data_IF_909542937931
#
_entry.id   IF_909542937931
#
_cell.length_a   1.000
_cell.length_b   1.000
_cell.length_c   1.000
_cell.angle_alpha   90.00
_cell.angle_beta   90.00
_cell.angle_gamma   90.00
#
_symmetry.space_group_name_H-M   'P 1'
#
loop_
_entity.id
_entity.type
_entity.pdbx_description
1 polymer ?
#
# COMPACT_ATOMS: atom_id res chain seq x y z
N UNK A 1 -22.76 -3.70 25.35
CA UNK A 1 -21.91 -4.14 24.17
C UNK A 1 -21.89 -2.93 23.44
N UNK A 2 -21.05 -1.93 23.34
CA UNK A 2 -20.91 -0.95 21.82
C UNK A 2 -21.29 -1.48 20.52
N UNK A 3 -21.75 -0.95 19.61
CA UNK A 3 -21.73 -1.14 18.10
C UNK A 3 -20.82 -1.77 17.51
N UNK A 4 -19.48 -0.84 18.08
CA UNK A 4 -18.16 -1.47 17.57
C UNK A 4 -17.74 -2.74 18.22
N UNK A 5 -18.10 -2.76 19.43
CA UNK A 5 -18.14 -4.52 19.91
C UNK A 5 -18.69 -5.18 19.57
N UNK A 6 -19.89 -5.23 18.74
CA UNK A 6 -20.99 -6.74 17.94
C UNK A 6 -20.68 -6.62 17.13
N UNK A 7 -19.71 -5.68 15.85
CA UNK A 7 -19.16 -5.71 14.93
C UNK A 7 -17.95 -6.23 14.37
N UNK A 8 -16.89 -5.86 15.51
CA UNK A 8 -15.64 -6.47 15.18
C UNK A 8 -14.69 -6.84 16.54
N UNK A 9 -15.90 -6.50 17.64
CA UNK A 9 -15.37 -6.91 18.99
C UNK A 9 -15.13 -8.44 19.39
N UNK A 10 -16.16 -9.14 18.47
CA UNK A 10 -16.55 -10.28 18.63
C UNK A 10 -15.81 -11.41 17.07
N UNK A 11 -15.65 -12.50 17.37
CA UNK A 11 -15.35 -13.16 15.68
C UNK A 11 -16.37 -14.08 15.32
N UNK A 12 -16.83 -14.65 14.48
CA UNK A 12 -17.92 -15.27 13.53
C UNK A 12 -18.60 -16.35 14.65
N UNK A 13 -18.07 -16.79 15.71
CA UNK A 13 -17.94 -17.86 16.25
C UNK A 13 -19.00 -17.20 17.41
N UNK A 14 -18.87 -15.66 18.10
CA UNK A 14 -19.37 -15.02 19.23
C UNK A 14 -18.98 -14.85 19.76
N UNK A 15 -17.70 -15.51 19.65
CA UNK A 15 -16.48 -15.02 21.19
C UNK A 15 -15.49 -13.38 21.04
N UNK A 16 -15.53 -13.17 22.32
CA UNK A 16 -14.86 -12.17 21.96
C UNK A 16 -13.43 -12.02 21.65
N UNK A 17 -12.88 -11.13 20.48
CA UNK A 17 -11.48 -11.28 20.09
C UNK A 17 -10.79 -10.09 21.13
N UNK A 18 -9.42 -10.22 20.97
CA UNK A 18 -8.41 -9.45 20.91
C UNK A 18 -7.75 -8.62 20.46
N UNK A 19 -7.55 -9.71 19.26
CA UNK A 19 -7.71 -8.77 17.57
C UNK A 19 -8.62 -8.39 16.54
N UNK A 20 -8.32 -7.26 16.27
CA UNK A 20 -9.35 -6.87 15.50
C UNK A 20 -9.40 -7.42 13.67
N UNK A 21 -7.71 -7.30 13.74
CA UNK A 21 -7.39 -7.61 12.68
C UNK A 21 -7.90 -9.00 11.95
N UNK A 22 -7.71 -10.26 13.12
CA UNK A 22 -8.04 -11.52 12.83
C UNK A 22 -9.67 -11.43 12.21
N UNK A 23 -10.65 -10.59 12.58
CA UNK A 23 -12.00 -10.70 12.79
C UNK A 23 -11.59 -9.98 11.14
N UNK A 24 -11.21 -9.03 10.57
CA UNK A 24 -11.02 -8.61 9.37
C UNK A 24 -10.63 -9.15 8.28
N UNK A 25 -9.98 -9.71 8.73
CA UNK A 25 -8.87 -10.52 7.65
C UNK A 25 -9.15 -12.00 7.36
N UNK A 26 -9.92 -12.26 8.77
CA UNK A 26 -10.32 -13.76 8.71
C UNK A 26 -11.65 -13.90 7.80
N UNK A 27 -12.45 -13.16 7.35
CA UNK A 27 -14.02 -12.81 7.01
C UNK A 27 -14.41 -13.56 6.11
N UNK A 28 -13.02 -13.82 5.05
CA UNK A 28 -13.05 -15.02 3.68
C UNK A 28 -13.67 -15.84 4.17
N UNK A 29 -13.76 -16.67 4.92
CA UNK A 29 -13.93 -18.22 5.13
C UNK A 29 -15.02 -18.21 6.03
N UNK A 30 -15.84 -16.47 6.29
CA UNK A 30 -17.00 -16.21 6.95
C UNK A 30 -18.16 -15.63 6.51
N UNK A 31 -19.50 -15.88 5.42
CA UNK A 31 -20.29 -15.67 4.72
C UNK A 31 -21.37 -14.38 6.02
N UNK A 32 -21.01 -14.97 7.40
CA UNK A 32 -21.92 -14.05 8.58
C UNK A 32 -21.33 -12.49 8.08
N UNK A 33 -19.70 -12.25 7.80
CA UNK A 33 -19.58 -11.07 7.38
C UNK A 33 -20.56 -9.83 6.30
N UNK A 34 -21.41 -10.54 6.10
CA UNK A 34 -22.03 -9.83 5.18
C UNK A 34 -23.26 -9.38 5.99
N UNK A 35 -23.72 -9.73 6.91
CA UNK A 35 -24.59 -9.07 8.15
C UNK A 35 -24.01 -8.29 8.95
N UNK A 36 -22.83 -7.71 9.08
CA UNK A 36 -21.82 -6.69 9.71
C UNK A 36 -22.07 -5.75 8.72
N UNK A 37 -21.57 -5.73 7.92
CA UNK A 37 -21.68 -4.85 6.71
C UNK A 37 -22.63 -3.07 7.00
N UNK A 38 -23.65 -3.26 7.17
CA UNK A 38 -24.75 -2.44 6.90
C UNK A 38 -24.43 -1.53 8.43
N UNK A 39 -23.95 -2.57 9.72
CA UNK A 39 -23.68 -1.76 10.62
C UNK A 39 -22.24 -1.10 10.52
N UNK A 40 -21.25 -1.43 9.85
CA UNK A 40 -19.83 -0.47 9.62
C UNK A 40 -19.92 0.67 8.88
N UNK A 41 -21.14 0.46 8.06
CA UNK A 41 -21.75 1.73 7.09
C UNK A 41 -21.87 2.80 8.03
N UNK A 42 -23.05 2.32 8.89
CA UNK A 42 -23.41 3.18 9.93
C UNK A 42 -22.84 3.72 10.69
N UNK A 43 -21.80 2.90 11.11
CA UNK A 43 -20.68 3.32 11.87
C UNK A 43 -19.37 4.39 11.36
N UNK A 44 -19.29 3.71 10.11
CA UNK A 44 -18.24 4.76 9.31
C UNK A 44 -18.72 6.08 8.99
N UNK A 45 -20.01 6.32 9.44
CA UNK A 45 -21.01 7.74 8.80
C UNK A 45 -20.95 8.38 10.07
N UNK A 46 -21.01 7.59 11.61
CA UNK A 46 -21.24 8.35 12.91
C UNK A 46 -20.13 9.09 13.45
N UNK A 47 -19.83 11.05 12.97
CA UNK A 47 -19.22 11.82 13.29
C UNK A 47 -18.97 11.50 15.14
N UNK A 48 -19.82 11.16 15.94
CA UNK A 48 -19.89 10.71 17.13
C UNK A 48 -18.99 9.49 17.52
N UNK A 49 -18.70 8.47 16.81
CA UNK A 49 -18.24 7.59 17.36
C UNK A 49 -16.28 7.57 17.03
N UNK A 50 -15.93 7.08 18.24
CA UNK A 50 -14.25 7.13 18.26
C UNK A 50 -13.54 7.13 16.43
N UNK A 51 -13.08 7.47 16.22
CA UNK A 51 -11.84 7.72 15.49
C UNK A 51 -11.63 5.97 15.04
N UNK A 52 -10.82 5.92 15.46
CA UNK A 52 -10.31 4.27 15.27
C UNK A 52 -11.41 3.64 14.98
N UNK A 53 -12.27 3.59 15.36
CA UNK A 53 -13.51 2.74 15.23
C UNK A 53 -13.78 2.77 14.00
N UNK A 54 -14.27 4.07 13.80
CA UNK A 54 -14.44 4.65 11.96
C UNK A 54 -13.23 4.03 11.25
N UNK A 55 -11.91 4.22 11.46
CA UNK A 55 -11.00 3.53 10.52
C UNK A 55 -11.12 2.09 10.61
N UNK A 56 -11.44 1.35 11.74
CA UNK A 56 -11.60 0.51 11.56
C UNK A 56 -12.66 -0.57 10.52
N UNK A 57 -13.89 0.39 10.70
CA UNK A 57 -15.23 0.06 10.12
C UNK A 57 -14.69 0.05 8.64
N UNK A 58 -13.54 1.17 8.45
CA UNK A 58 -13.63 1.45 6.96
C UNK A 58 -12.52 0.22 5.99
N UNK A 59 -11.48 -0.02 7.08
CA UNK A 59 -10.60 -1.07 7.12
C UNK A 59 -10.92 -2.40 6.43
N UNK A 60 -12.51 -2.94 7.32
CA UNK A 60 -13.53 -3.90 6.91
C UNK A 60 -13.85 -3.93 6.07
N UNK A 61 -14.66 -2.33 5.86
CA UNK A 61 -15.27 -2.54 4.46
C UNK A 61 -14.35 -2.89 3.57
N UNK A 62 -13.22 -2.08 3.17
CA UNK A 62 -12.08 -2.43 1.97
C UNK A 62 -11.37 -3.93 1.39
N UNK A 63 -11.09 -4.66 3.19
CA UNK A 63 -10.82 -6.08 3.00
C UNK A 63 -12.33 -6.48 2.71
N UNK A 64 -13.60 -6.82 2.91
CA UNK A 64 -14.54 -7.31 2.39
C UNK A 64 -14.75 -6.84 1.18
N UNK A 65 -14.26 -5.78 0.63
CA UNK A 65 -14.67 -5.87 -0.95
C UNK A 65 -15.90 -5.06 -0.92
N UNK A 66 -16.27 -4.24 -0.06
CA UNK A 66 -17.57 -3.39 0.02
C UNK A 66 -17.17 -2.11 -0.92
N UNK A 67 -18.24 -2.07 -1.64
CA UNK A 67 -18.24 -0.32 -2.28
C UNK A 67 -18.05 1.23 -1.78
N UNK A 68 -18.31 0.84 -0.45
CA UNK A 68 -18.85 1.90 0.61
C UNK A 68 -17.48 2.43 1.40
N UNK A 69 -16.55 1.16 1.62
CA UNK A 69 -14.91 1.21 1.84
C UNK A 69 -13.89 1.73 0.92
N UNK A 70 -14.50 1.14 -0.31
CA UNK A 70 -13.20 1.87 -0.92
C UNK A 70 -13.72 3.50 -1.70
N UNK A 71 -14.87 3.59 -2.02
CA UNK A 71 -15.25 5.08 -2.57
C UNK A 71 -14.55 6.07 -0.72
N UNK A 72 -14.86 5.53 0.48
CA UNK A 72 -14.40 6.28 1.35
C UNK A 72 -12.85 6.08 1.77
N UNK A 73 -12.01 5.55 0.86
CA UNK A 73 -10.25 5.83 1.16
C UNK A 73 -9.97 6.52 -0.57
N UNK A 74 -11.13 6.05 -1.41
CA UNK A 74 -10.61 7.19 -2.48
C UNK A 74 -10.99 8.83 -2.00
N UNK A 75 -11.95 9.09 -1.05
CA UNK A 75 -12.41 10.05 -0.99
C UNK A 75 -10.83 10.86 0.17
N UNK A 76 -10.69 9.82 0.75
CA UNK A 76 -9.71 10.30 2.26
C UNK A 76 -8.29 10.58 1.22
N UNK A 77 -8.13 9.89 0.08
CA UNK A 77 -6.78 10.56 -0.38
C UNK A 77 -6.80 11.98 -1.47
N UNK A 78 -7.84 12.30 -0.86
CA UNK A 78 -7.91 13.64 -1.40
C UNK A 78 -7.20 14.92 -0.87
N UNK A 79 -7.70 14.61 0.65
CA UNK A 79 -6.59 15.47 1.42
C UNK A 79 -6.61 14.48 2.74
N UNK A 80 -5.78 13.76 2.76
CA UNK A 80 -5.27 12.97 3.49
C UNK A 80 -5.04 12.75 4.96
N UNK A 81 -4.32 14.46 5.38
CA UNK A 81 -4.60 14.80 6.40
C UNK A 81 -5.67 15.60 7.35
N UNK A 82 -7.17 15.69 6.40
CA UNK A 82 -8.24 16.19 7.08
C UNK A 82 -8.92 14.97 7.40
N UNK A 83 -8.58 13.77 7.40
CA UNK A 83 -9.18 12.30 7.46
C UNK A 83 -9.45 12.47 9.00
N UNK A 84 -10.51 11.95 9.46
CA UNK A 84 -10.22 12.03 11.31
C UNK A 84 -9.48 10.66 11.48
N UNK A 85 -8.71 9.75 10.57
CA UNK A 85 -7.89 8.50 11.10
C UNK A 85 -6.04 9.15 11.08
N UNK A 86 -5.92 9.93 10.97
CA UNK A 86 -4.75 10.66 10.23
C UNK A 86 -4.05 10.71 11.65
N UNK A 87 -2.89 9.68 11.80
CA UNK A 87 -1.94 9.73 12.75
C UNK A 87 -2.38 9.11 13.73
N UNK A 88 -3.47 8.03 13.24
CA UNK A 88 -4.08 7.27 14.50
C UNK A 88 -3.39 5.79 14.42
N UNK A 89 -2.73 5.20 13.26
CA UNK A 89 -1.75 4.21 12.95
C UNK A 89 -0.58 4.70 12.70
N UNK A 90 0.66 4.78 13.70
CA UNK A 90 1.75 5.53 13.39
C UNK A 90 2.85 4.39 13.27
N UNK A 91 3.78 4.48 12.28
CA UNK A 91 4.91 3.55 11.71
C UNK A 91 5.89 4.12 13.38
N UNK A 92 6.58 2.87 13.68
CA UNK A 92 7.78 3.66 14.60
C UNK A 92 8.76 3.81 14.02
N UNK A 93 9.37 3.69 12.63
CA UNK A 93 10.55 3.47 12.60
C UNK A 93 10.72 5.69 11.88
N UNK A 94 9.62 5.91 11.31
CA UNK A 94 9.42 7.40 11.01
C UNK A 94 8.60 8.15 11.76
N UNK A 95 8.12 7.78 12.62
CA UNK A 95 7.00 8.29 13.49
C UNK A 95 6.07 9.12 12.53
N UNK A 96 5.49 8.46 11.30
CA UNK A 96 4.09 9.15 10.39
C UNK A 96 3.08 8.06 10.40
N UNK A 97 2.27 8.95 10.12
CA UNK A 97 0.77 7.76 9.58
C UNK A 97 1.23 6.88 8.99
N UNK A 98 0.92 5.63 8.79
CA UNK A 98 0.87 4.71 8.32
C UNK A 98 -0.47 4.09 7.75
N UNK A 99 -1.36 4.51 7.73
CA UNK A 99 -3.33 4.28 7.70
C UNK A 99 -3.38 3.54 6.17
N UNK A 100 -2.88 4.50 5.33
CA UNK A 100 -2.84 4.10 3.92
C UNK A 100 -2.08 2.90 3.31
N UNK A 101 -0.83 2.56 4.24
CA UNK A 101 -0.14 1.08 4.11
C UNK A 101 -1.09 0.07 4.45
N UNK A 102 -2.07 -0.16 5.37
CA UNK A 102 -3.12 -0.43 5.44
C UNK A 102 -4.34 -0.67 4.67
N UNK A 103 -4.57 0.21 4.06
CA UNK A 103 -5.57 0.50 2.76
C UNK A 103 -5.30 -0.62 1.42
N UNK A 104 -3.76 0.10 1.26
CA UNK A 104 -3.55 -1.29 0.47
C UNK A 104 -3.10 -2.94 1.11
N UNK A 105 -2.68 -2.77 1.97
CA UNK A 105 -3.07 -4.31 2.12
C UNK A 105 -4.49 -5.33 2.11
N UNK A 106 -5.62 -4.25 2.98
CA UNK A 106 -6.94 -4.31 2.76
C UNK A 106 -7.45 -4.70 1.56
N UNK A 107 -7.38 -3.61 0.68
CA UNK A 107 -7.18 -3.67 -0.76
C UNK A 107 -6.93 -4.47 -1.22
N UNK A 108 -5.68 -5.13 -0.82
CA UNK A 108 -5.09 -6.61 -1.96
C UNK A 108 -5.77 -7.46 -1.67
N UNK A 109 -6.07 -8.14 -0.32
CA UNK A 109 -6.49 -9.30 -0.21
C UNK A 109 -8.26 -9.15 -0.16
N UNK A 110 -8.93 -8.14 -0.35
CA UNK A 110 -10.08 -8.15 -0.85
C UNK A 110 -10.81 -8.68 -2.40
N UNK A 111 -9.49 -8.71 -3.18
CA UNK A 111 -9.40 -9.48 -4.56
C UNK A 111 -10.73 -10.26 -4.75
N UNK A 112 -10.65 -11.32 -4.12
CA UNK A 112 -11.93 -12.25 -4.45
C UNK A 112 -13.45 -12.33 -3.55
N UNK A 113 -12.83 -11.57 -3.07
CA UNK A 113 -14.44 -10.52 -2.89
C UNK A 113 -15.09 -9.84 -3.48
N UNK A 114 -14.13 -8.76 -4.06
CA UNK A 114 -14.50 -8.08 -4.53
C UNK A 114 -15.02 -8.33 -6.00
N UNK A 115 -14.41 -9.17 -6.36
CA UNK A 115 -14.84 -10.31 -8.13
C UNK A 115 -15.81 -10.66 -7.47
N UNK A 116 -16.23 -11.42 -6.75
CA UNK A 116 -18.09 -11.88 -5.89
C UNK A 116 -18.68 -11.20 -5.94
N UNK A 117 -18.61 -10.25 -5.70
CA UNK A 117 -19.25 -8.69 -5.28
C UNK A 117 -19.52 -7.56 -6.23
N UNK A 118 -18.89 -8.15 -7.34
CA UNK A 118 -18.81 -6.90 -8.59
C UNK A 118 -18.20 -5.71 -8.16
N UNK A 119 -17.41 -5.85 -7.56
CA UNK A 119 -16.77 -4.50 -6.79
C UNK A 119 -15.14 -4.30 -7.34
N UNK A 120 -14.84 -4.91 -8.18
CA UNK A 120 -13.19 -4.92 -8.76
C UNK A 120 -12.96 -3.82 -9.29
N UNK A 121 -13.60 -2.88 -9.82
CA UNK A 121 -13.82 -1.87 -10.56
C UNK A 121 -13.40 -0.63 -9.55
N UNK A 122 -14.13 -0.57 -8.24
CA UNK A 122 -14.27 -0.22 -7.18
C UNK A 122 -12.54 -0.15 -6.65
N UNK A 123 -12.27 -1.56 -6.21
CA UNK A 123 -10.96 -2.13 -6.04
C UNK A 123 -9.67 -1.28 -6.71
N UNK A 124 -9.79 -1.62 -8.42
CA UNK A 124 -8.51 -1.22 -8.75
C UNK A 124 -8.58 0.81 -8.72
N UNK A 125 -9.51 1.77 -9.20
CA UNK A 125 -9.42 2.97 -8.65
C UNK A 125 -9.43 3.25 -7.50
N UNK A 126 -9.46 2.34 -5.88
CA UNK A 126 -8.72 2.84 -4.71
C UNK A 126 -7.23 2.30 -4.85
N UNK A 127 -6.69 1.48 -5.65
CA UNK A 127 -5.21 1.49 -6.27
C UNK A 127 -4.70 3.01 -6.71
N UNK A 128 -5.21 2.99 -7.92
CA UNK A 128 -5.26 4.62 -8.27
C UNK A 128 -4.96 5.56 -7.27
N UNK A 129 -6.24 5.46 -6.89
CA UNK A 129 -5.58 6.58 -5.82
C UNK A 129 -4.76 7.02 -4.78
N UNK A 130 -4.72 5.73 -4.00
CA UNK A 130 -3.49 5.21 -3.15
C UNK A 130 -2.12 5.44 -3.64
N UNK A 131 -1.86 5.12 -5.29
CA UNK A 131 -0.80 5.26 -6.05
C UNK A 131 -0.09 6.70 -6.00
N UNK A 132 -1.50 7.75 -6.15
CA UNK A 132 -1.50 8.83 -6.55
C UNK A 132 -1.39 9.91 -5.39
N UNK A 133 -0.88 9.08 -4.13
CA UNK A 133 -0.86 10.13 -3.36
C UNK A 133 0.74 9.45 -2.61
N UNK A 134 1.85 8.11 -3.09
CA UNK A 134 2.63 7.76 -2.22
C UNK A 134 3.69 8.61 -2.17
N UNK A 135 3.92 9.83 -3.29
CA UNK A 135 4.97 10.43 -3.00
C UNK A 135 4.80 11.75 -1.90
N UNK A 136 3.60 11.69 -1.44
CA UNK A 136 3.40 12.67 0.06
C UNK A 136 3.32 12.06 1.20
N UNK A 137 1.75 10.66 0.89
CA UNK A 137 2.05 9.74 2.25
C UNK A 137 3.45 8.40 2.48
N UNK A 138 2.81 7.93 3.30
CA UNK A 138 3.59 7.17 3.54
C UNK A 138 2.99 5.66 3.68
N UNK A 139 3.60 4.49 3.29
CA UNK A 139 3.23 2.98 3.07
C UNK A 139 3.61 1.62 3.66
N UNK A 140 4.56 1.94 4.97
CA UNK A 140 5.05 0.98 5.12
C UNK A 140 5.26 0.41 4.51
N UNK A 141 6.23 0.20 2.99
CA UNK A 141 6.33 -1.22 2.02
C UNK A 141 6.01 -1.91 1.04
N UNK A 142 4.16 -1.41 1.94
CA UNK A 142 3.20 -2.20 1.45
C UNK A 142 2.62 -1.81 0.47
N UNK A 143 2.62 -0.40 -0.07
CA UNK A 143 2.37 -0.45 -1.53
C UNK A 143 2.49 -1.08 -2.82
N UNK A 144 3.87 -0.98 -2.80
CA UNK A 144 4.59 -1.81 -3.78
C UNK A 144 4.14 -3.72 -4.13
N UNK A 145 4.54 -3.98 -2.45
CA UNK A 145 4.18 -5.16 -2.71
C UNK A 145 3.08 -5.72 -3.32
N UNK A 146 2.23 -4.86 -3.05
CA UNK A 146 0.99 -5.56 -3.04
C UNK A 146 0.09 -5.09 -4.53
N UNK A 147 0.82 -5.10 -5.17
CA UNK A 147 0.18 -4.52 -6.26
C UNK A 147 0.53 -5.82 -7.27
N UNK A 148 -0.69 -6.45 -8.08
CA UNK A 148 -0.65 -7.30 -8.56
C UNK A 148 -0.25 -6.70 -10.41
N UNK A 149 0.37 -7.83 -11.05
CA UNK A 149 0.38 -7.58 -12.36
C UNK A 149 -0.68 -6.66 -13.31
N UNK A 150 -2.04 -7.18 -12.94
CA UNK A 150 -2.90 -6.36 -13.67
C UNK A 150 -3.11 -4.71 -12.86
N UNK A 151 -3.10 -4.74 -11.69
CA UNK A 151 -3.27 -3.70 -11.15
C UNK A 151 -1.84 -2.50 -11.64
N UNK A 152 -1.22 -2.99 -12.01
CA UNK A 152 0.11 -2.52 -12.20
C UNK A 152 -0.05 -1.82 -13.87
N UNK A 153 -0.24 -2.94 -14.63
CA UNK A 153 -0.38 -2.63 -15.95
C UNK A 153 -1.75 -1.62 -16.10
N UNK A 154 -2.62 -1.57 -15.36
CA UNK A 154 -3.72 -0.62 -15.29
C UNK A 154 -3.24 0.58 -14.75
N UNK A 155 -2.51 0.63 -14.09
CA UNK A 155 -2.00 2.25 -13.00
C UNK A 155 -0.65 2.48 -13.75
N UNK A 156 -0.21 1.76 -14.65
CA UNK A 156 1.31 2.64 -15.13
C UNK A 156 1.16 3.92 -15.34
N UNK A 157 0.09 4.40 -16.04
CA UNK A 157 0.56 5.92 -16.13
C UNK A 157 0.66 7.01 -14.77
N UNK A 158 -0.47 6.45 -13.84
CA UNK A 158 0.06 6.61 -12.32
C UNK A 158 1.26 7.09 -11.87
N UNK A 159 1.50 5.35 -11.71
CA UNK A 159 2.80 4.99 -11.35
C UNK A 159 4.23 6.09 -11.71
N UNK A 160 3.77 6.33 -12.93
CA UNK A 160 5.08 6.67 -14.11
C UNK A 160 4.93 8.73 -13.48
N UNK A 161 3.37 8.83 -13.24
CA UNK A 161 2.95 10.41 -12.56
C UNK A 161 3.88 10.81 -11.49
N UNK A 162 3.33 10.01 -10.08
CA UNK A 162 3.84 9.91 -9.31
C UNK A 162 5.50 9.72 -8.96
N UNK A 163 6.13 8.99 -9.08
CA UNK A 163 7.38 8.93 -9.73
C UNK A 163 8.32 9.90 -10.00
N UNK A 164 7.34 11.14 -11.17
CA UNK A 164 8.24 11.84 -11.75
C UNK A 164 7.61 12.97 -10.88
N UNK A 165 6.68 13.35 -10.20
CA UNK A 165 6.46 14.94 -9.58
C UNK A 165 7.70 14.39 -8.17
N UNK A 166 7.63 12.79 -7.65
CA UNK A 166 8.51 12.94 -6.73
C UNK A 166 9.85 13.41 -6.36
N UNK A 167 10.44 13.11 -7.80
CA UNK A 167 11.66 13.51 -8.40
C UNK A 167 11.61 14.50 -8.18
N UNK A 168 10.92 15.23 -9.24
CA UNK A 168 10.95 16.73 -9.33
C UNK A 168 11.07 17.84 -7.89
N UNK A 169 10.01 16.88 -6.84
CA UNK A 169 10.60 17.38 -5.18
C UNK A 169 11.39 17.05 -4.64
N UNK A 170 11.94 15.72 -4.72
CA UNK A 170 13.48 15.28 -4.11
C UNK A 170 14.76 16.70 -5.11
N UNK A 171 14.53 17.03 -6.35
CA UNK A 171 15.57 18.02 -7.02
C UNK A 171 15.39 19.25 -6.45
N UNK A 172 13.82 19.58 -5.76
CA UNK A 172 13.98 20.95 -5.47
C UNK A 172 14.62 21.06 -3.76
N UNK A 173 14.63 19.59 -3.43
CA UNK A 173 15.08 19.57 -2.29
C UNK A 173 13.77 19.76 -0.83
N UNK A 174 12.94 19.38 -1.28
CA UNK A 174 11.88 18.81 -0.50
C UNK A 174 12.14 17.70 0.41
N UNK A 175 12.05 17.93 2.15
CA UNK A 175 12.13 17.05 2.93
C UNK A 175 11.07 16.33 3.35
N UNK A 176 11.18 15.24 3.12
CA UNK A 176 10.06 14.12 3.61
C UNK A 176 10.01 13.69 5.23
N UNK A 177 9.53 13.25 6.16
CA UNK A 177 9.44 12.98 7.48
C UNK A 177 9.63 10.97 7.35
N UNK A 178 9.49 10.62 6.00
CA UNK A 178 10.07 8.94 6.08
C UNK A 178 10.60 8.93 4.73
N UNK A 179 11.36 7.71 4.62
CA UNK A 179 12.60 7.36 3.46
C UNK A 179 11.59 6.98 1.72
N UNK A 180 11.82 8.67 1.34
CA UNK A 180 10.49 8.66 0.07
C UNK A 180 11.40 7.64 -1.30
N UNK A 181 12.92 7.66 -0.68
CA UNK A 181 13.60 7.07 -2.12
C UNK A 181 13.07 5.68 -2.20
N UNK A 182 13.32 4.79 -0.72
CA UNK A 182 13.23 3.46 -0.97
C UNK A 182 12.07 3.23 -0.96
N UNK A 183 10.47 4.21 -0.69
CA UNK A 183 9.04 3.74 -0.82
C UNK A 183 8.73 3.83 -2.54
N UNK A 184 9.20 4.99 -3.06
CA UNK A 184 9.68 5.12 -4.58
C UNK A 184 10.70 3.71 -5.79
N UNK A 185 11.20 3.43 -4.66
CA UNK A 185 11.88 1.84 -5.32
C UNK A 185 11.12 0.86 -5.54
N UNK A 186 10.43 0.85 -4.26
CA UNK A 186 9.44 -0.07 -4.42
C UNK A 186 7.88 -0.24 -4.83
N UNK A 187 8.18 0.95 -5.32
CA UNK A 187 7.22 1.38 -5.91
C UNK A 187 7.20 0.95 -7.99
N UNK A 188 8.75 1.63 -7.70
CA UNK A 188 9.21 1.25 -9.45
C UNK A 188 9.47 -0.68 -9.56
N UNK A 189 9.51 -1.23 -7.90
CA UNK A 189 9.78 -2.59 -8.29
C UNK A 189 8.43 -3.57 -8.84
N UNK A 190 7.61 -3.28 -8.47
CA UNK A 190 6.23 -3.65 -9.19
C UNK A 190 6.27 -3.38 -10.58
N UNK A 191 6.67 -2.48 -10.93
CA UNK A 191 6.54 -2.11 -12.43
C UNK A 191 7.46 -3.30 -13.27
N UNK A 192 8.73 -4.22 -12.89
CA UNK A 192 9.44 -5.11 -13.11
C UNK A 192 8.36 -6.27 -13.97
N UNK A 193 7.33 -6.46 -13.30
CA UNK A 193 6.38 -7.46 -13.45
C UNK A 193 5.87 -7.51 -14.94
N UNK A 194 5.52 -6.05 -15.27
CA UNK A 194 4.98 -5.73 -16.98
C UNK A 194 5.59 -4.73 -18.03
N UNK A 195 6.81 -4.29 -17.25
CA UNK A 195 7.87 -3.60 -18.14
C UNK A 195 9.26 -3.73 -17.51
N UNK A 196 10.23 -4.25 -17.74
CA UNK A 196 11.41 -4.61 -17.24
C UNK A 196 12.36 -3.17 -16.96
N UNK A 197 12.52 -2.76 -18.84
CA UNK A 197 13.46 -1.31 -19.42
C UNK A 197 12.52 -0.35 -18.89
N UNK A 198 11.23 0.26 -18.38
CA UNK A 198 10.88 1.11 -17.65
C UNK A 198 11.06 1.22 -16.39
N UNK A 199 10.87 0.03 -15.17
CA UNK A 199 11.32 -0.54 -13.95
C UNK A 199 12.66 0.25 -13.57
N UNK A 200 13.05 -0.53 -14.44
CA UNK A 200 14.98 -0.35 -14.48
C UNK A 200 15.23 0.82 -14.67
N UNK A 201 15.17 1.82 -15.33
CA UNK A 201 15.15 3.66 -15.78
C UNK A 201 14.41 4.20 -14.51
N UNK A 202 13.22 3.79 -13.46
CA UNK A 202 12.78 4.22 -12.95
C UNK A 202 13.75 4.74 -11.94
N UNK A 203 13.92 3.11 -11.55
CA UNK A 203 14.63 2.62 -10.13
C UNK A 203 16.03 3.47 -10.34
N UNK A 204 16.64 3.76 -11.52
CA UNK A 204 18.35 3.92 -11.61
C UNK A 204 18.42 5.87 -11.29
N UNK A 205 16.90 6.58 -12.17
CA UNK A 205 16.85 7.46 -11.89
C UNK A 205 16.24 7.96 -10.27
N UNK A 206 15.61 7.51 -9.76
CA UNK A 206 15.69 7.44 -7.98
C UNK A 206 16.81 7.19 -6.89
N UNK A 207 17.66 6.21 -7.99
CA UNK A 207 18.89 6.19 -7.08
C UNK A 207 20.12 7.10 -6.99
N UNK A 208 19.95 7.84 -8.68
CA UNK A 208 20.88 9.01 -8.81
C UNK A 208 20.11 10.04 -8.18
N UNK A 209 19.48 10.51 -8.35
CA UNK A 209 18.78 11.65 -7.76
C UNK A 209 18.71 11.59 -5.78
N UNK A 210 18.54 10.40 -5.62
CA UNK A 210 18.54 10.25 -3.73
C UNK A 210 19.28 8.94 -3.70
N UNK A 211 20.44 9.05 -3.44
CA UNK A 211 21.30 7.93 -3.36
C UNK A 211 21.11 7.47 -1.34
N UNK A 212 20.69 6.29 -1.11
CA UNK A 212 20.54 5.98 -0.08
C UNK A 212 20.89 4.43 -0.09
N UNK A 213 21.48 4.17 1.32
CA UNK A 213 21.79 2.36 1.06
C UNK A 213 20.04 1.62 1.54
N UNK A 214 18.95 2.09 1.70
CA UNK A 214 18.08 1.45 1.94
C UNK A 214 17.59 1.17 0.64
N UNK A 215 17.40 2.16 -0.09
CA UNK A 215 16.73 2.44 -1.31
C UNK A 215 17.65 1.18 -2.31
N UNK A 216 18.91 1.46 -2.04
CA UNK A 216 19.71 0.09 -3.14
C UNK A 216 19.46 -1.07 -2.95
N UNK A 217 19.04 -1.53 -1.28
CA UNK A 217 18.79 -2.57 -0.78
C UNK A 217 17.59 -3.04 -1.19
N UNK A 218 16.46 -2.35 -1.47
CA UNK A 218 14.86 -2.77 -1.99
C UNK A 218 14.83 -2.91 -3.87
N UNK A 219 16.32 -1.87 -4.11
CA UNK A 219 16.44 -2.44 -5.89
C UNK A 219 16.84 -3.21 -6.42
N UNK A 220 17.52 -4.46 -5.22
CA UNK A 220 17.41 -6.02 -5.21
C UNK A 220 16.96 -6.66 -5.65
N UNK A 221 15.66 -6.53 -5.08
CA UNK A 221 14.18 -6.70 -5.30
C UNK A 221 14.00 -6.94 -7.38
N UNK A 222 14.30 -6.11 -7.66
CA UNK A 222 14.29 -5.48 -9.11
C UNK A 222 14.96 -6.70 -10.16
N UNK A 223 16.19 -6.55 -9.27
CA UNK A 223 17.36 -7.94 -10.45
C UNK A 223 17.08 -9.07 -9.97
N UNK A 224 16.41 -9.27 -9.14
CA UNK A 224 15.80 -10.87 -8.70
C UNK A 224 14.45 -11.58 -9.89
N UNK A 225 13.90 -10.13 -9.75
CA UNK A 225 12.38 -10.41 -10.42
C UNK A 225 12.49 -10.00 -11.89
N UNK A 226 13.75 -9.44 -12.65
CA UNK A 226 14.02 -9.30 -14.03
C UNK A 226 14.73 -10.11 -14.34
N UNK A 227 14.07 -10.28 -15.67
CA UNK A 227 14.69 -11.65 -16.78
C UNK A 227 15.57 -11.06 -18.01
N UNK A 228 15.31 -10.01 -17.92
CA UNK A 228 16.12 -9.72 -19.25
C UNK A 228 17.62 -8.74 -18.95
N UNK A 229 17.97 -8.21 -19.82
CA UNK A 229 19.12 -7.72 -20.29
C UNK A 229 19.16 -6.29 -19.09
N UNK A 230 17.99 -5.40 -18.74
CA UNK A 230 17.48 -4.33 -17.94
C UNK A 230 18.04 -4.53 -16.54
N UNK A 231 17.63 -6.20 -15.93
CA UNK A 231 17.56 -6.55 -14.67
C UNK A 231 19.49 -6.33 -14.48
N UNK A 232 20.09 -7.09 -15.36
CA UNK A 232 21.74 -6.98 -15.08
C UNK A 232 22.44 -5.73 -15.58
N UNK A 233 21.72 -5.20 -15.99
CA UNK A 233 22.44 -3.34 -16.06
C UNK A 233 21.96 -2.96 -14.78
N UNK A 234 21.07 -3.16 -14.25
CA UNK A 234 20.86 -2.77 -12.45
C UNK A 234 21.87 -4.13 -11.83
N UNK A 235 22.05 -4.55 -12.12
CA UNK A 235 22.87 -5.82 -11.45
C UNK A 235 24.50 -5.05 -11.21
N UNK A 236 25.00 -4.58 -12.15
CA UNK A 236 26.02 -4.21 -12.49
C UNK A 236 25.91 -2.91 -11.63
N UNK A 237 25.31 -2.08 -12.07
CA UNK A 237 25.42 -0.76 -11.38
C UNK A 237 25.34 -1.30 -9.77
N UNK A 238 24.21 -1.40 -9.10
CA UNK A 238 24.04 -1.76 -7.93
C UNK A 238 25.67 -2.25 -7.37
N UNK A 239 25.97 -3.30 -7.77
CA UNK A 239 27.49 -3.62 -7.03
C UNK A 239 28.12 -2.98 -7.42
N UNK A 240 28.86 -2.15 -8.14
CA UNK A 240 29.58 -0.82 -8.62
C UNK A 240 29.30 -0.34 -7.59
N UNK A 241 28.03 0.36 -7.34
CA UNK A 241 27.56 1.87 -6.11
C UNK A 241 27.33 1.33 -5.07
N UNK A 242 26.81 0.26 -4.66
CA UNK A 242 25.96 -0.36 -3.54
C UNK A 242 27.40 -0.69 -2.61
N UNK A 243 26.55 -0.55 -1.38
CA UNK A 243 28.09 -1.29 -0.03
C UNK A 243 27.90 -2.82 0.05
N UNK A 244 28.34 -3.03 1.26
CA UNK A 244 28.89 -4.45 0.71
C UNK A 244 27.84 -5.71 0.99
N UNK A 245 26.78 -4.93 1.89
CA UNK A 245 25.65 -5.68 2.13
C UNK A 245 24.54 -5.30 0.81
N UNK A 246 24.59 -4.97 0.01
CA UNK A 246 24.13 -4.56 -1.60
C UNK A 246 24.72 -5.95 -2.39
N UNK A 247 25.77 -5.68 -2.09
CA UNK A 247 26.88 -6.92 -2.89
C UNK A 247 26.41 -8.14 -2.39
N UNK A 248 26.41 -8.57 -0.89
CA UNK A 248 26.15 -9.88 -0.45
C UNK A 248 24.28 -10.24 -0.75
N UNK A 249 23.58 -9.21 -0.55
CA UNK A 249 22.10 -9.77 -1.34
C UNK A 249 22.42 -10.31 -2.95
N UNK A 250 22.79 -9.46 -3.53
CA UNK A 250 22.65 -9.42 -5.33
C UNK A 250 23.63 -11.19 -5.16
N UNK A 251 24.63 -11.81 -4.47
CA UNK A 251 25.30 -12.84 -4.27
C UNK A 251 23.97 -14.17 -4.49
N UNK A 252 22.73 -13.61 -3.46
CA UNK A 252 21.96 -14.55 -3.26
C UNK A 252 21.10 -15.13 -4.17
N UNK A 253 20.73 -16.39 -4.62
CA UNK A 253 19.84 -16.65 -5.40
C UNK A 253 18.12 -15.87 -5.03
N UNK A 254 18.17 -16.16 -6.11
CA UNK A 254 16.29 -15.25 -6.06
C UNK A 254 15.31 -16.79 -6.09
#
# INVERSE_FOLDING_TARGET
>A
MTQFESLLGTDFDGNRTDDVDDVIYGAYDHFEHRERVPGLIALLGDTAAPDRERYLACLALVAWGEPVGYRTVQEATLDPQATPWYDLVMDRKFSVDSSYGKFSEAAADSRELAEEKNSSAFRLETFRSLIRIADREYFEERLGDYLEESVVRACLPEIRAVIARAMQSIEAGTRYRFDLATQLVDLANSVVTVDEELAVDLITRILHAAPGDRAMVHAVTAVHRAKGPAGRRLAEHLSTTGNERVRSLLAEPA
#
